data_IF_468424914053
#
_entry.id   IF_468424914053
#
_cell.length_a   1.000
_cell.length_b   1.000
_cell.length_c   1.000
_cell.angle_alpha   90.00
_cell.angle_beta   90.00
_cell.angle_gamma   90.00
#
_symmetry.space_group_name_H-M   'P 1'
#
loop_
_entity.id
_entity.type
_entity.pdbx_description
1 polymer ?
#
# COMPACT_ATOMS: atom_id res chain seq x y z
N UNK A 1 26.45 27.33 -58.66
CA UNK A 1 25.01 26.95 -59.38
C UNK A 1 24.52 25.37 -58.65
N UNK A 2 23.68 26.24 -57.61
CA UNK A 2 22.40 25.89 -57.58
C UNK A 2 21.92 24.04 -58.12
N UNK A 3 20.86 23.88 -57.46
CA UNK A 3 19.62 23.57 -56.34
C UNK A 3 19.00 22.78 -56.17
N UNK A 4 18.77 22.25 -55.35
CA UNK A 4 16.96 21.29 -55.10
C UNK A 4 17.63 20.10 -54.10
N UNK A 5 16.73 19.80 -53.03
CA UNK A 5 15.61 19.76 -52.38
C UNK A 5 14.33 18.03 -52.78
N UNK A 6 14.52 17.69 -51.61
CA UNK A 6 13.58 16.26 -51.56
C UNK A 6 12.77 16.09 -50.15
N UNK A 7 12.87 17.18 -49.51
CA UNK A 7 11.63 16.94 -48.92
C UNK A 7 10.63 15.98 -48.81
N UNK A 8 10.45 15.77 -47.26
CA UNK A 8 9.03 14.60 -46.72
C UNK A 8 9.45 13.34 -46.52
N UNK A 9 9.46 12.87 -45.06
CA UNK A 9 9.45 11.70 -44.63
C UNK A 9 8.08 12.16 -43.46
N UNK A 10 7.44 11.63 -43.40
CA UNK A 10 5.81 11.71 -42.77
C UNK A 10 5.65 10.68 -41.82
N UNK A 11 5.76 11.42 -40.37
CA UNK A 11 4.80 10.56 -39.02
C UNK A 11 4.71 8.27 -39.04
N UNK A 12 5.92 8.04 -38.28
CA UNK A 12 5.19 6.71 -37.68
C UNK A 12 5.44 6.59 -36.52
N UNK A 13 3.80 7.44 -35.45
CA UNK A 13 3.06 6.12 -35.10
C UNK A 13 3.55 5.50 -33.76
N UNK A 14 2.82 5.79 -32.86
CA UNK A 14 2.31 5.00 -31.67
C UNK A 14 2.86 4.16 -30.89
N UNK A 15 3.40 4.84 -29.75
CA UNK A 15 3.76 4.54 -28.27
C UNK A 15 2.10 4.60 -27.77
N UNK A 16 1.81 3.23 -27.30
CA UNK A 16 0.64 3.13 -25.66
C UNK A 16 1.61 3.58 -24.94
N UNK A 17 1.17 4.38 -24.11
CA UNK A 17 1.25 5.52 -22.85
C UNK A 17 0.27 4.11 -21.88
N UNK A 18 0.53 3.14 -21.72
CA UNK A 18 -0.45 2.11 -20.80
C UNK A 18 0.51 2.01 -18.76
N UNK A 19 0.02 3.06 -18.24
CA UNK A 19 0.71 3.35 -16.92
C UNK A 19 -1.08 2.48 -16.21
N UNK A 20 -1.41 1.61 -16.11
CA UNK A 20 -2.22 0.88 -15.06
C UNK A 20 -1.72 0.66 -13.72
N UNK A 21 -1.22 0.96 -12.78
CA UNK A 21 0.01 0.27 -11.46
C UNK A 21 -1.67 0.17 -11.10
N UNK A 22 -2.45 -1.43 -11.09
CA UNK A 22 -2.71 -1.47 -9.65
C UNK A 22 -2.52 -2.39 -8.90
N UNK A 23 -1.98 -2.31 -7.52
CA UNK A 23 -1.84 -2.95 -6.12
C UNK A 23 -1.16 -3.75 -6.38
N UNK A 24 0.21 -3.26 -5.95
CA UNK A 24 1.52 -4.04 -5.56
C UNK A 24 2.94 -2.85 -5.59
N UNK A 25 2.84 -1.62 -6.07
CA UNK A 25 4.15 -0.67 -5.78
C UNK A 25 4.13 0.57 -5.62
N UNK A 26 4.63 1.13 -4.51
CA UNK A 26 5.10 1.96 -3.93
C UNK A 26 6.44 1.87 -4.39
N UNK A 27 6.37 2.25 -6.35
CA UNK A 27 7.79 2.52 -6.49
C UNK A 27 8.05 4.18 -6.35
N UNK A 28 8.35 4.50 -5.24
CA UNK A 28 9.04 5.50 -4.34
C UNK A 28 10.64 5.38 -5.30
N UNK A 29 11.02 6.43 -6.31
CA UNK A 29 12.35 6.97 -6.32
C UNK A 29 12.59 7.05 -5.01
N UNK A 30 13.95 7.10 -4.41
CA UNK A 30 14.68 7.34 -4.00
C UNK A 30 14.84 8.79 -4.01
N UNK A 31 14.36 9.18 -2.43
CA UNK A 31 13.90 11.44 -2.85
C UNK A 31 15.49 12.01 -3.59
N UNK A 32 15.35 12.35 -4.48
CA UNK A 32 16.07 13.09 -5.25
C UNK A 32 16.65 14.33 -4.03
N UNK A 33 18.12 14.23 -3.63
CA UNK A 33 18.67 14.86 -2.81
C UNK A 33 19.88 16.44 -3.66
N UNK A 34 19.74 16.24 -4.94
CA UNK A 34 20.10 16.99 -5.63
C UNK A 34 19.75 18.67 -5.82
N UNK A 35 19.09 19.23 -4.59
CA UNK A 35 18.74 20.52 -4.52
C UNK A 35 19.21 21.19 -2.93
N UNK A 36 20.03 22.10 -2.75
CA UNK A 36 20.32 23.18 -2.06
C UNK A 36 18.94 23.86 -1.36
N UNK A 37 17.92 23.77 -1.07
CA UNK A 37 16.65 24.71 -0.44
C UNK A 37 17.80 25.32 0.71
N UNK A 38 18.07 26.45 0.78
CA UNK A 38 17.83 27.47 1.77
C UNK A 38 17.05 27.99 3.07
N UNK A 39 17.80 26.95 3.88
CA UNK A 39 16.56 26.97 5.36
C UNK A 39 17.35 27.24 6.81
N UNK A 40 16.81 28.24 7.29
CA UNK A 40 17.87 28.32 8.58
C UNK A 40 17.72 27.02 9.59
N UNK A 41 19.06 27.09 10.23
CA UNK A 41 18.84 25.85 10.94
C UNK A 41 18.20 25.63 12.02
N UNK A 42 17.26 24.85 11.92
CA UNK A 42 16.19 23.67 12.33
C UNK A 42 17.04 23.59 13.86
N UNK A 43 16.31 23.67 15.16
CA UNK A 43 16.22 23.70 16.21
C UNK A 43 15.47 21.90 16.25
N UNK A 44 16.15 21.05 17.00
CA UNK A 44 15.84 19.91 17.20
C UNK A 44 14.67 19.80 17.97
N UNK A 45 13.34 18.48 17.11
CA UNK A 45 12.45 18.81 18.10
C UNK A 45 12.46 17.37 19.40
N UNK A 46 12.21 18.53 20.31
CA UNK A 46 12.30 17.56 21.80
C UNK A 46 11.28 16.28 21.80
N UNK A 47 11.48 15.03 21.56
CA UNK A 47 10.27 13.80 21.74
C UNK A 47 9.05 14.09 22.49
N UNK A 48 8.06 14.63 21.77
CA UNK A 48 6.81 14.81 22.75
C UNK A 48 6.47 13.42 23.43
N UNK A 49 5.83 13.52 24.61
CA UNK A 49 5.63 12.37 25.80
C UNK A 49 4.89 11.73 25.04
N UNK A 50 4.34 10.07 25.21
CA UNK A 50 3.22 9.56 24.31
C UNK A 50 1.95 10.19 25.20
N UNK A 51 1.49 10.35 23.98
CA UNK A 51 -0.03 10.54 24.42
C UNK A 51 -0.20 9.31 25.18
N UNK A 52 -1.37 10.07 26.78
CA UNK A 52 -1.83 9.03 27.57
C UNK A 52 -2.50 8.10 27.20
N UNK A 53 -1.72 6.75 27.29
CA UNK A 53 -2.50 5.27 26.36
C UNK A 53 -2.24 5.00 25.75
N UNK A 54 -0.95 5.05 25.15
CA UNK A 54 -0.24 4.05 23.34
C UNK A 54 0.98 4.02 24.52
N UNK A 55 0.88 2.69 24.17
CA UNK A 55 2.16 1.81 25.26
C UNK A 55 3.55 1.64 24.25
N UNK A 56 4.33 1.85 24.39
CA UNK A 56 5.98 2.48 23.86
C UNK A 56 6.35 1.21 23.73
N UNK A 57 7.09 1.09 22.28
CA UNK A 57 7.78 -0.85 22.78
C UNK A 57 9.00 -0.15 21.54
N UNK A 58 10.24 -0.06 22.27
CA UNK A 58 11.24 0.87 21.58
C UNK A 58 12.19 -0.38 22.22
N UNK A 59 13.00 -0.99 20.92
CA UNK A 59 13.53 -2.15 20.85
C UNK A 59 14.80 -1.46 19.94
N UNK A 60 16.16 -1.54 20.49
CA UNK A 60 17.56 -1.91 20.37
C UNK A 60 18.04 -3.13 19.83
N UNK A 61 18.23 -3.38 18.35
CA UNK A 61 19.36 -4.50 17.85
C UNK A 61 20.09 -3.91 17.08
N UNK A 62 21.65 -5.38 17.19
CA UNK A 62 22.99 -5.12 16.92
C UNK A 62 22.54 -5.63 15.20
N UNK A 63 22.75 -4.27 14.51
CA UNK A 63 22.71 -4.18 13.09
C UNK A 63 24.66 -3.60 12.78
N UNK A 64 25.22 -3.10 13.50
CA UNK A 64 26.20 -2.37 13.29
C UNK A 64 26.15 -1.33 13.42
N UNK A 65 27.47 -0.66 12.84
CA UNK A 65 27.25 0.94 12.60
C UNK A 65 27.30 1.37 10.90
N UNK A 66 26.29 2.38 10.78
CA UNK A 66 26.41 3.05 9.31
C UNK A 66 25.15 2.15 8.65
N UNK A 67 23.83 1.78 9.57
CA UNK A 67 22.61 1.17 9.02
C UNK A 67 21.53 2.27 9.05
N UNK A 68 21.10 2.68 7.67
CA UNK A 68 19.76 3.44 7.86
C UNK A 68 18.47 2.78 9.32
N UNK A 69 17.61 3.84 9.56
CA UNK A 69 16.48 3.01 9.87
C UNK A 69 15.54 2.16 9.32
N UNK A 70 15.04 0.77 9.66
CA UNK A 70 14.77 -0.26 8.78
C UNK A 70 13.44 -0.03 8.37
N UNK A 71 12.87 -0.51 7.26
CA UNK A 71 11.88 -0.94 6.93
C UNK A 71 10.89 -1.91 7.32
N UNK A 72 9.93 -1.43 8.49
CA UNK A 72 8.81 -2.34 8.98
C UNK A 72 8.09 -2.63 8.60
N UNK A 73 7.63 -3.77 7.95
CA UNK A 73 6.13 -4.33 8.01
C UNK A 73 5.36 -5.31 8.69
N UNK A 74 4.26 -4.90 9.38
CA UNK A 74 3.45 -5.98 10.39
C UNK A 74 2.64 -6.68 9.31
N UNK A 75 2.14 -7.65 9.74
CA UNK A 75 1.58 -9.08 9.03
C UNK A 75 0.16 -8.79 9.71
N UNK A 76 0.11 -9.22 11.00
CA UNK A 76 -0.99 -8.75 11.80
C UNK A 76 -0.35 -7.97 13.52
N UNK A 77 -1.24 -7.83 14.58
CA UNK A 77 -0.80 -6.94 15.90
C UNK A 77 0.44 -7.66 16.37
N UNK A 78 1.08 -8.84 15.54
CA UNK A 78 1.89 -9.67 16.56
C UNK A 78 3.18 -9.65 16.12
N UNK A 79 2.92 -10.25 14.62
CA UNK A 79 3.87 -10.63 13.38
C UNK A 79 4.39 -9.84 12.61
N UNK A 80 5.35 -9.72 12.49
CA UNK A 80 6.15 -8.38 11.67
C UNK A 80 7.79 -8.85 11.07
N UNK A 81 8.27 -8.26 10.40
CA UNK A 81 9.26 -7.83 9.82
C UNK A 81 9.92 -7.01 9.19
N UNK A 82 11.47 -6.60 9.43
CA UNK A 82 11.94 -5.53 9.63
C UNK A 82 13.20 -5.78 8.57
N UNK A 83 13.53 -4.95 7.82
CA UNK A 83 15.16 -5.17 6.99
C UNK A 83 15.47 -3.89 6.97
N UNK A 84 16.52 -4.15 7.63
CA UNK A 84 18.05 -2.99 8.15
C UNK A 84 18.94 -2.66 6.20
N UNK A 85 19.12 -1.71 5.67
CA UNK A 85 19.56 -1.75 4.58
C UNK A 85 21.01 -0.48 5.31
N UNK A 86 22.00 -0.32 4.32
CA UNK A 86 23.27 0.52 4.45
C UNK A 86 23.56 0.87 2.98
N UNK A 87 23.11 1.59 2.27
CA UNK A 87 23.61 1.83 0.86
C UNK A 87 24.56 3.14 0.62
N UNK A 88 25.70 2.79 0.19
CA UNK A 88 26.79 4.24 0.44
C UNK A 88 26.18 4.61 -0.82
N UNK A 89 25.87 6.28 -0.67
CA UNK A 89 25.44 7.10 -1.67
C UNK A 89 26.71 7.56 -2.65
N UNK A 90 27.88 6.93 -2.90
CA UNK A 90 29.27 7.78 -3.59
C UNK A 90 29.54 6.17 -4.31
N UNK A 91 29.00 5.33 -4.62
CA UNK A 91 29.69 3.87 -4.75
C UNK A 91 28.71 3.55 -6.33
N UNK A 92 29.46 3.17 -7.24
CA UNK A 92 29.09 2.56 -8.59
C UNK A 92 28.35 1.31 -8.60
N UNK A 93 28.98 0.47 -7.49
CA UNK A 93 28.41 -0.25 -7.32
C UNK A 93 27.96 -0.57 -6.13
N UNK A 94 25.88 -0.87 -5.89
CA UNK A 94 25.13 0.12 -5.08
C UNK A 94 25.10 -1.29 -4.21
N UNK A 95 25.98 -2.04 -4.12
CA UNK A 95 26.07 -3.00 -2.92
C UNK A 95 26.10 -2.42 -1.27
N UNK A 96 24.19 -3.30 -1.17
CA UNK A 96 23.82 -2.73 0.24
C UNK A 96 24.05 -3.61 1.04
N UNK A 97 24.54 -3.54 2.34
CA UNK A 97 24.30 -4.59 3.29
C UNK A 97 23.00 -4.42 3.77
N UNK A 98 22.05 -5.79 4.02
CA UNK A 98 20.95 -5.76 4.90
C UNK A 98 21.26 -6.97 5.91
N UNK A 99 20.07 -6.61 7.16
CA UNK A 99 19.76 -7.38 7.97
C UNK A 99 18.30 -7.68 7.96
N UNK A 100 18.16 -8.76 8.60
CA UNK A 100 16.70 -9.02 8.79
C UNK A 100 16.17 -9.34 9.91
N UNK A 101 15.45 -8.90 10.27
CA UNK A 101 14.91 -9.41 11.62
C UNK A 101 13.23 -9.39 11.73
N UNK A 102 12.67 -10.36 12.31
CA UNK A 102 11.62 -10.65 12.75
C UNK A 102 11.19 -10.71 14.59
N UNK A 103 9.37 -10.14 14.24
CA UNK A 103 8.94 -10.39 15.71
C UNK A 103 7.54 -11.15 15.70
N UNK A 104 7.52 -11.75 16.96
CA UNK A 104 5.86 -12.62 16.48
C UNK A 104 5.79 -12.00 18.29
N UNK A 105 5.56 -11.09 18.75
CA UNK A 105 5.09 -10.57 20.13
C UNK A 105 4.60 -8.89 19.92
N UNK A 106 4.52 -8.66 18.28
CA UNK A 106 4.20 -7.03 18.16
C UNK A 106 5.32 -6.40 18.31
N UNK A 107 6.45 -6.17 18.13
CA UNK A 107 7.58 -5.75 18.18
C UNK A 107 7.74 -5.92 20.13
N UNK A 108 8.01 -6.22 20.38
CA UNK A 108 8.62 -6.04 22.10
C UNK A 108 9.88 -6.98 21.95
N UNK A 109 10.08 -7.99 21.07
CA UNK A 109 11.04 -8.53 21.05
C UNK A 109 11.53 -8.63 19.33
N UNK A 110 13.00 -8.81 19.17
CA UNK A 110 12.69 -9.43 17.39
C UNK A 110 14.15 -9.83 17.42
N UNK A 111 13.85 -10.65 16.49
CA UNK A 111 14.89 -12.24 16.30
C UNK A 111 15.46 -11.76 15.16
N UNK A 112 16.94 -12.25 14.83
CA UNK A 112 17.75 -11.89 13.60
C UNK A 112 17.66 -13.34 12.93
N UNK A 113 16.76 -12.88 11.20
CA UNK A 113 16.92 -13.95 10.55
C UNK A 113 17.96 -13.92 9.76
N UNK A 114 18.23 -15.10 8.83
CA UNK A 114 19.25 -15.39 8.70
C UNK A 114 18.64 -15.17 7.09
N UNK A 115 19.65 -14.05 6.44
CA UNK A 115 19.72 -13.34 5.05
C UNK A 115 20.43 -14.33 3.86
N UNK A 116 19.26 -14.59 3.03
CA UNK A 116 20.19 -15.88 2.04
C UNK A 116 20.97 -14.96 1.52
N UNK A 117 20.72 -13.33 0.99
CA UNK A 117 21.70 -12.40 0.45
C UNK A 117 22.02 -11.33 0.79
N UNK A 118 23.66 -11.15 1.65
CA UNK A 118 23.54 -10.06 3.12
C UNK A 118 24.04 -8.86 2.06
N UNK A 119 23.94 -8.88 0.87
CA UNK A 119 24.48 -7.50 -0.16
C UNK A 119 23.30 -7.74 -0.91
N UNK A 120 23.15 -6.31 -1.45
CA UNK A 120 22.34 -6.51 -2.84
C UNK A 120 21.95 -5.04 -3.26
N UNK A 121 21.77 -4.75 -4.68
CA UNK A 121 22.01 -3.46 -5.23
C UNK A 121 20.50 -2.65 -4.63
N UNK A 122 19.33 -2.99 -4.22
CA UNK A 122 18.14 -2.72 -4.00
C UNK A 122 17.18 -3.68 -2.83
N UNK A 123 17.79 -4.17 -1.54
CA UNK A 123 17.41 -5.07 -1.07
C UNK A 123 15.68 -4.58 -0.57
N UNK A 124 14.26 -4.86 -0.64
CA UNK A 124 13.29 -5.05 -0.26
C UNK A 124 12.74 -5.87 0.02
N UNK A 125 11.62 -5.57 1.00
CA UNK A 125 10.96 -6.33 1.99
C UNK A 125 9.55 -6.46 1.74
N UNK A 126 8.86 -7.50 1.52
CA UNK A 126 7.23 -7.96 1.50
C UNK A 126 7.05 -8.67 2.41
N UNK A 127 5.84 -8.77 3.11
CA UNK A 127 5.33 -9.38 4.16
C UNK A 127 3.87 -9.55 3.80
N UNK A 128 3.22 -10.82 3.93
CA UNK A 128 1.84 -10.91 3.93
C UNK A 128 1.37 -12.40 4.40
N UNK A 129 0.35 -12.06 5.29
CA UNK A 129 0.01 -13.56 6.11
C UNK A 129 0.87 -15.15 5.05
N UNK A 130 1.75 -15.69 6.14
CA UNK A 130 2.21 -16.58 5.40
C UNK A 130 3.39 -16.59 4.72
N UNK A 131 3.51 -15.64 4.23
CA UNK A 131 4.91 -15.61 2.91
C UNK A 131 5.53 -14.02 2.84
N UNK A 132 6.94 -14.31 3.53
CA UNK A 132 7.82 -13.38 3.40
C UNK A 132 8.62 -13.84 2.58
N UNK A 133 8.70 -12.45 1.41
CA UNK A 133 9.13 -12.67 -0.16
C UNK A 133 10.52 -10.88 0.30
N UNK A 134 11.29 -11.13 -0.32
CA UNK A 134 12.98 -10.45 -0.48
C UNK A 134 12.84 -9.99 -1.82
N UNK A 135 13.09 -9.10 -2.59
CA UNK A 135 13.88 -8.81 -3.75
C UNK A 135 15.13 -8.27 -3.09
N UNK A 136 15.62 -8.94 -3.71
CA UNK A 136 17.72 -8.91 -3.63
C UNK A 136 18.55 -8.59 -4.97
N UNK A 137 17.88 -7.19 -5.44
CA UNK A 137 18.09 -7.08 -7.03
C UNK A 137 19.93 -7.03 -7.00
N UNK A 138 20.85 -7.70 -8.30
CA UNK A 138 19.81 -8.36 -9.58
C UNK A 138 19.66 -9.86 -9.13
N UNK A 139 20.13 -10.00 -8.10
CA UNK A 139 20.00 -11.62 -7.63
C UNK A 139 18.42 -12.26 -7.77
N UNK A 140 17.89 -11.66 -7.70
CA UNK A 140 16.58 -12.41 -8.05
C UNK A 140 15.89 -12.27 -6.64
N UNK A 141 14.27 -13.29 -6.42
CA UNK A 141 13.62 -12.97 -5.41
C UNK A 141 13.50 -14.17 -3.99
N UNK A 142 13.68 -13.88 -2.89
CA UNK A 142 13.90 -14.76 -2.06
C UNK A 142 12.72 -15.28 -1.39
N UNK A 143 12.19 -16.50 -1.02
CA UNK A 143 10.62 -16.07 -0.54
C UNK A 143 10.50 -17.22 0.84
N UNK A 144 10.08 -16.99 1.54
CA UNK A 144 9.89 -18.03 2.80
C UNK A 144 8.11 -18.24 3.73
N UNK A 145 7.98 -19.52 3.50
CA UNK A 145 6.48 -19.69 3.90
C UNK A 145 6.67 -20.41 5.52
N UNK A 146 7.86 -20.05 5.70
CA UNK A 146 7.81 -20.57 7.40
C UNK A 146 8.68 -19.55 8.80
N UNK A 147 7.84 -18.77 8.16
CA UNK A 147 8.03 -17.51 8.97
C UNK A 147 9.81 -17.00 9.12
N UNK A 148 10.72 -17.14 7.42
CA UNK A 148 12.24 -16.46 7.30
C UNK A 148 13.12 -17.62 7.88
N UNK A 149 12.70 -18.90 8.17
CA UNK A 149 13.72 -19.97 8.88
C UNK A 149 14.48 -20.50 7.16
N UNK A 150 13.78 -20.50 6.34
CA UNK A 150 14.41 -21.10 5.07
C UNK A 150 13.34 -20.21 3.61
N UNK A 151 14.62 -19.62 2.70
CA UNK A 151 14.24 -18.92 1.57
C UNK A 151 14.97 -20.42 -0.03
N UNK A 152 13.43 -19.97 -0.49
CA UNK A 152 13.56 -20.59 -1.87
C UNK A 152 13.91 -19.42 -2.98
N UNK A 153 14.84 -19.68 -3.62
CA UNK A 153 15.40 -18.59 -4.78
C UNK A 153 14.61 -18.90 -5.69
N UNK A 154 13.73 -17.39 -6.60
CA UNK A 154 13.44 -17.43 -8.06
C UNK A 154 14.20 -16.40 -8.46
N UNK A 155 13.63 -16.36 -10.29
CA UNK A 155 14.13 -14.94 -10.64
C UNK A 155 13.13 -14.33 -10.74
N UNK A 156 11.73 -14.41 -10.99
CA UNK A 156 10.52 -13.33 -10.67
C UNK A 156 10.23 -13.76 -9.63
N UNK A 157 8.94 -12.42 -9.35
CA UNK A 157 8.13 -12.70 -8.67
C UNK A 157 7.79 -14.17 -8.17
N UNK A 158 7.91 -14.27 -6.88
CA UNK A 158 7.41 -15.33 -6.30
C UNK A 158 5.78 -15.78 -6.36
N UNK A 159 5.59 -17.20 -7.09
CA UNK A 159 3.76 -17.39 -7.43
C UNK A 159 3.33 -17.29 -6.19
N UNK A 160 3.94 -17.83 -4.99
CA UNK A 160 3.67 -17.97 -3.61
C UNK A 160 3.07 -16.34 -3.28
N UNK A 161 3.88 -15.85 -3.26
CA UNK A 161 3.70 -14.17 -2.77
C UNK A 161 2.59 -13.76 -3.42
N UNK A 162 2.64 -13.46 -5.22
CA UNK A 162 1.54 -13.29 -5.83
C UNK A 162 -0.01 -13.91 -5.26
N UNK A 163 -0.05 -15.26 -5.26
CA UNK A 163 -1.58 -15.13 -5.12
C UNK A 163 -1.59 -15.34 -3.48
N UNK A 164 -0.57 -15.01 -2.33
CA UNK A 164 -1.52 -15.08 -0.93
C UNK A 164 -1.76 -13.07 -0.85
N UNK A 165 -1.57 -12.24 -1.99
CA UNK A 165 -2.15 -10.68 -1.66
C UNK A 165 -3.51 -10.82 -2.33
N UNK A 166 -4.16 -12.09 -2.67
CA UNK A 166 -5.33 -12.25 -2.61
C UNK A 166 -6.43 -13.13 -3.53
N UNK A 167 -7.18 -13.84 -3.26
CA UNK A 167 -7.56 -14.82 -3.86
C UNK A 167 -7.81 -14.37 -5.66
N UNK A 168 -8.92 -12.86 -5.66
CA UNK A 168 -9.16 -12.80 -6.90
C UNK A 168 -8.16 -11.62 -7.76
N UNK A 169 -7.21 -11.26 -8.34
CA UNK A 169 -6.18 -10.27 -8.51
C UNK A 169 -6.84 -9.94 -10.15
N UNK A 170 -5.99 -8.93 -10.56
CA UNK A 170 -5.86 -8.40 -12.22
C UNK A 170 -4.39 -9.10 -12.33
N UNK A 171 -4.58 -9.83 -13.09
CA UNK A 171 -3.32 -9.84 -14.05
C UNK A 171 -2.77 -8.57 -15.04
N UNK A 172 -1.51 -8.45 -14.30
CA UNK A 172 -1.09 -6.87 -15.32
C UNK A 172 -0.94 -6.68 -16.58
N UNK A 173 -0.49 -8.07 -16.86
CA UNK A 173 0.27 -8.39 -18.26
C UNK A 173 -0.89 -8.52 -19.05
N UNK A 174 -2.54 -8.78 -18.77
CA UNK A 174 -3.00 -9.05 -19.80
C UNK A 174 -4.57 -8.11 -19.11
N UNK A 175 -4.33 -7.50 -18.12
CA UNK A 175 -5.67 -6.14 -17.56
C UNK A 175 -6.61 -7.67 -17.04
N UNK A 176 -6.93 -9.11 -16.99
CA UNK A 176 -7.51 -9.64 -16.86
C UNK A 176 -7.72 -9.97 -15.54
N UNK A 177 -8.81 -10.43 -14.86
CA UNK A 177 -9.22 -10.92 -13.25
C UNK A 177 -8.94 -12.17 -13.86
N UNK A 178 -8.29 -12.57 -12.39
CA UNK A 178 -7.76 -14.01 -12.47
C UNK A 178 -8.46 -14.61 -11.20
N UNK A 179 -8.63 -15.99 -11.12
CA UNK A 179 -8.60 -17.07 -9.65
C UNK A 179 -7.53 -17.89 -8.68
N UNK A 180 -7.02 -17.21 -7.52
CA UNK A 180 -6.06 -17.67 -7.55
C UNK A 180 -6.52 -19.03 -6.86
N UNK A 181 -5.65 -20.70 -7.11
CA UNK A 181 -5.66 -21.50 -6.45
C UNK A 181 -4.78 -21.99 -6.10
N UNK A 182 -4.12 -21.89 -4.92
CA UNK A 182 -2.77 -22.19 -4.51
C UNK A 182 -1.96 -21.56 -5.56
N UNK A 183 -0.74 -21.85 -6.33
CA UNK A 183 -0.03 -21.52 -7.22
C UNK A 183 -0.42 -21.26 -8.46
N UNK A 184 -1.85 -21.82 -8.76
CA UNK A 184 -2.50 -21.38 -10.49
C UNK A 184 -3.17 -20.36 -10.12
N UNK A 185 -3.05 -19.40 -11.23
CA UNK A 185 -4.11 -18.22 -11.88
C UNK A 185 -4.55 -18.77 -12.94
N UNK A 186 -6.08 -18.74 -12.42
CA UNK A 186 -7.00 -19.23 -14.20
C UNK A 186 -7.67 -17.92 -13.77
N UNK A 187 -7.88 -17.43 -15.30
CA UNK A 187 -9.29 -16.59 -15.84
C UNK A 187 -10.31 -16.72 -15.50
N UNK A 188 -11.14 -16.05 -14.61
CA UNK A 188 -12.56 -16.18 -14.39
C UNK A 188 -13.16 -16.27 -15.28
N UNK A 189 -14.55 -17.43 -15.49
CA UNK A 189 -15.52 -17.40 -16.73
C UNK A 189 -16.17 -16.31 -17.72
N UNK A 190 -15.81 -15.14 -16.50
CA UNK A 190 -16.27 -14.26 -17.08
C UNK A 190 -15.90 -13.01 -17.00
N UNK A 191 -15.55 -12.08 -17.57
CA UNK A 191 -14.48 -11.16 -17.45
C UNK A 191 -15.91 -9.68 -17.01
N UNK A 192 -15.32 -8.90 -16.41
CA UNK A 192 -16.25 -7.66 -15.65
C UNK A 192 -16.20 -6.75 -16.87
N UNK A 193 -17.42 -5.91 -16.85
CA UNK A 193 -17.42 -5.08 -18.44
C UNK A 193 -16.60 -3.58 -17.56
N UNK A 194 -15.51 -4.04 -17.37
CA UNK A 194 -14.69 -2.40 -16.79
C UNK A 194 -13.59 -2.63 -17.65
N UNK A 195 -13.09 -1.62 -18.56
CA UNK A 195 -12.35 -1.27 -19.72
C UNK A 195 -10.71 -1.28 -18.85
N UNK A 196 -10.32 -0.19 -17.74
CA UNK A 196 -9.24 -0.37 -16.81
C UNK A 196 -9.47 -0.53 -15.37
N UNK A 197 -9.47 -1.74 -14.96
CA UNK A 197 -9.54 -2.16 -14.02
C UNK A 197 -8.26 -2.05 -12.90
N UNK A 198 -8.50 -1.07 -12.19
CA UNK A 198 -7.29 -0.67 -10.82
C UNK A 198 -7.33 -1.62 -9.28
N UNK A 199 -8.40 -2.63 -9.48
CA UNK A 199 -8.62 -3.36 -8.22
C UNK A 199 -9.72 -4.06 -8.45
N UNK A 200 -9.81 -5.44 -7.42
CA UNK A 200 -10.71 -5.92 -7.15
C UNK A 200 -10.68 -6.65 -5.68
N UNK A 201 -12.40 -7.18 -5.32
CA UNK A 201 -12.00 -7.43 -4.08
C UNK A 201 -12.83 -8.44 -3.79
N UNK A 202 -13.45 -9.40 -2.63
CA UNK A 202 -14.35 -10.29 -2.49
C UNK A 202 -14.49 -9.79 -1.00
N UNK A 203 -16.01 -9.28 -0.82
CA UNK A 203 -16.52 -8.85 -0.01
C UNK A 203 -17.82 -9.77 0.13
N UNK A 204 -17.74 -10.62 1.69
CA UNK A 204 -19.36 -11.38 1.82
C UNK A 204 -19.94 -12.06 1.15
N UNK A 205 -18.79 -12.90 0.08
CA UNK A 205 -18.94 -13.47 -1.56
C UNK A 205 -19.38 -12.57 -2.31
N UNK A 206 -19.52 -11.37 -2.48
CA UNK A 206 -19.67 -10.40 -3.79
C UNK A 206 -18.21 -10.05 -4.06
N UNK A 207 -17.81 -10.21 -5.72
CA UNK A 207 -16.99 -9.95 -6.32
C UNK A 207 -16.62 -8.45 -6.62
N UNK A 208 -16.29 -7.62 -6.56
CA UNK A 208 -16.02 -6.06 -6.87
C UNK A 208 -15.17 -6.02 -7.94
N UNK A 209 -14.96 -5.39 -8.90
CA UNK A 209 -13.86 -4.95 -9.82
C UNK A 209 -14.68 -3.42 -10.26
N UNK A 210 -13.34 -2.60 -9.66
CA UNK A 210 -13.11 -1.33 -10.16
C UNK A 210 -12.32 -0.34 -10.80
N UNK A 211 -12.62 0.77 -11.63
CA UNK A 211 -11.55 1.15 -12.03
C UNK A 211 -12.01 2.52 -12.71
N UNK A 212 -11.03 3.02 -13.41
CA UNK A 212 -11.11 4.37 -14.27
C UNK A 212 -10.83 4.25 -15.86
N UNK A 213 -11.97 5.03 -16.71
CA UNK A 213 -11.60 5.44 -17.91
C UNK A 213 -12.11 6.63 -18.12
N UNK A 214 -11.26 7.43 -19.00
CA UNK A 214 -11.36 8.67 -19.31
C UNK A 214 -12.00 9.85 -17.83
N UNK A 215 -11.34 9.77 -17.02
CA UNK A 215 -11.23 10.32 -15.68
C UNK A 215 -12.62 10.25 -14.97
N UNK A 216 -13.40 8.69 -15.51
CA UNK A 216 -14.84 8.67 -15.56
C UNK A 216 -14.86 7.22 -14.25
N UNK A 217 -15.53 6.91 -13.21
CA UNK A 217 -15.22 5.75 -12.21
C UNK A 217 -16.35 4.55 -12.96
N UNK A 218 -15.95 3.62 -12.79
CA UNK A 218 -16.67 2.21 -12.97
C UNK A 218 -16.32 1.50 -12.17
N UNK A 219 -17.72 0.38 -11.93
CA UNK A 219 -17.66 -0.92 -11.05
C UNK A 219 -18.64 -1.57 -11.89
N UNK A 220 -18.29 -2.76 -11.38
CA UNK A 220 -19.08 -4.24 -11.94
C UNK A 220 -19.08 -5.25 -10.95
N UNK A 221 -20.44 -5.72 -10.55
CA UNK A 221 -20.15 -6.87 -9.13
C UNK A 221 -20.56 -7.98 -9.81
N UNK A 222 -20.26 -9.13 -8.81
CA UNK A 222 -20.08 -10.47 -8.63
C UNK A 222 -21.08 -11.17 -7.76
N UNK A 223 -22.32 -11.83 -7.64
CA UNK A 223 -22.59 -12.63 -6.94
C UNK A 223 -22.31 -14.47 -7.07
N UNK A 224 -22.15 -14.35 -8.09
CA UNK A 224 -21.48 -15.94 -8.47
C UNK A 224 -19.97 -16.39 -8.74
N UNK A 225 -19.11 -15.83 -8.23
CA UNK A 225 -17.37 -15.96 -8.02
C UNK A 225 -17.35 -15.48 -9.56
N UNK A 226 -17.52 -14.47 -10.20
CA UNK A 226 -17.45 -14.48 -11.84
C UNK A 226 -18.01 -14.82 -12.62
N UNK A 227 -18.91 -15.58 -12.42
CA UNK A 227 -19.65 -16.44 -13.53
C UNK A 227 -20.59 -15.42 -14.54
N UNK A 228 -20.57 -14.44 -14.06
CA UNK A 228 -22.05 -13.19 -14.21
C UNK A 228 -21.30 -12.20 -13.50
N UNK A 229 -21.55 -10.61 -14.39
CA UNK A 229 -21.07 -9.64 -13.94
C UNK A 229 -22.52 -8.48 -13.98
N UNK A 230 -22.71 -7.93 -13.54
CA UNK A 230 -23.26 -6.50 -13.68
C UNK A 230 -22.77 -5.39 -13.32
N UNK A 231 -22.87 -4.12 -14.43
CA UNK A 231 -22.56 -3.66 -14.17
C UNK A 231 -23.28 -2.48 -13.05
N UNK A 232 -22.27 -1.42 -12.31
CA UNK A 232 -23.01 -0.56 -11.15
C UNK A 232 -22.61 0.52 -11.56
N UNK A 233 -23.30 1.50 -11.78
CA UNK A 233 -23.13 2.86 -11.74
C UNK A 233 -22.36 3.36 -10.89
N UNK A 234 -21.39 4.32 -10.63
CA UNK A 234 -20.69 4.83 -9.61
C UNK A 234 -21.29 6.28 -9.64
N UNK A 235 -21.58 6.74 -9.16
CA UNK A 235 -21.85 8.89 -9.37
C UNK A 235 -21.04 9.31 -9.25
N UNK A 236 -20.53 9.74 -10.32
CA UNK A 236 -19.36 10.64 -10.53
C UNK A 236 -19.38 11.70 -9.27
N UNK A 237 -18.03 11.85 -8.93
CA UNK A 237 -18.17 13.26 -7.36
C UNK A 237 -17.83 14.53 -8.82
N UNK A 238 -18.12 15.78 -8.25
CA UNK A 238 -17.46 17.04 -8.97
C UNK A 238 -16.07 17.15 -8.89
N UNK A 239 -15.89 16.85 -10.13
CA UNK A 239 -14.59 16.58 -10.52
C UNK A 239 -13.68 15.09 -11.35
N UNK A 240 -12.80 15.19 -11.78
CA UNK A 240 -12.29 13.60 -12.44
C UNK A 240 -11.40 13.03 -11.00
N UNK A 241 -11.72 11.43 -10.94
CA UNK A 241 -11.20 10.74 -10.08
C UNK A 241 -10.08 9.81 -10.96
N UNK A 242 -8.71 9.79 -10.81
CA UNK A 242 -7.47 9.51 -11.20
C UNK A 242 -7.36 8.26 -11.12
N UNK A 243 -7.60 7.86 -10.01
CA UNK A 243 -7.56 6.01 -9.14
C UNK A 243 -8.98 5.47 -8.43
N UNK A 244 -9.96 4.46 -9.01
CA UNK A 244 -10.94 3.73 -8.37
C UNK A 244 -10.35 2.72 -7.23
N UNK A 245 -10.46 2.83 -6.32
CA UNK A 245 -9.82 1.55 -5.50
C UNK A 245 -10.99 0.62 -4.65
N UNK A 246 -11.40 -0.63 -5.01
CA UNK A 246 -12.23 -1.28 -4.42
C UNK A 246 -11.20 -1.46 -3.13
N UNK A 247 -12.18 -1.89 -1.92
CA UNK A 247 -11.62 -2.38 -0.66
C UNK A 247 -12.83 -2.47 -0.06
N UNK A 248 -12.68 -3.41 1.31
CA UNK A 248 -13.54 -4.09 2.00
C UNK A 248 -13.32 -3.51 3.62
N UNK A 249 -14.69 -3.15 3.98
CA UNK A 249 -14.54 -2.67 5.78
C UNK A 249 -14.35 -3.95 6.45
N UNK A 250 -13.70 -3.87 7.71
CA UNK A 250 -13.96 -4.93 8.85
C UNK A 250 -15.15 -5.43 8.82
N UNK A 251 -16.45 -4.59 8.93
CA UNK A 251 -17.93 -5.25 9.20
C UNK A 251 -17.44 -5.98 7.60
N UNK A 252 -17.03 -5.52 6.80
CA UNK A 252 -17.43 -7.12 5.40
C UNK A 252 -18.20 -6.29 4.13
N UNK A 253 -17.75 -5.21 4.58
CA UNK A 253 -18.75 -4.21 2.73
C UNK A 253 -18.09 -4.21 2.22
N UNK A 254 -18.28 -4.15 0.99
CA UNK A 254 -17.60 -3.03 -0.16
C UNK A 254 -17.70 -1.82 -0.54
N UNK A 255 -16.82 -1.11 -0.35
CA UNK A 255 -16.38 0.27 -0.66
C UNK A 255 -15.23 0.47 -1.34
N UNK A 256 -15.59 1.53 -1.98
CA UNK A 256 -14.86 2.04 -3.13
C UNK A 256 -14.10 3.61 -2.60
N UNK A 257 -12.89 4.10 -3.10
CA UNK A 257 -11.88 5.05 -2.87
C UNK A 257 -11.43 5.73 -3.75
N UNK A 258 -11.99 6.85 -4.05
CA UNK A 258 -11.63 7.64 -5.63
C UNK A 258 -10.81 8.69 -5.46
N UNK A 259 -9.73 8.04 -5.56
CA UNK A 259 -8.49 9.18 -5.52
C UNK A 259 -8.54 10.59 -6.90
N UNK A 260 -8.42 12.36 -6.70
CA UNK A 260 -8.04 12.97 -7.63
C UNK A 260 -7.20 12.19 -8.57
N UNK A 261 -7.02 13.04 -9.83
CA UNK A 261 -5.57 12.82 -10.90
C UNK A 261 -4.05 12.92 -10.05
N UNK A 262 -3.95 14.00 -9.25
CA UNK A 262 -3.28 14.78 -8.85
C UNK A 262 -2.54 13.06 -7.31
N UNK A 263 -3.50 12.80 -6.60
CA UNK A 263 -3.53 11.74 -5.87
C UNK A 263 -3.20 12.19 -4.47
N UNK A 264 -3.29 13.59 -4.33
CA UNK A 264 -3.43 14.41 -2.94
C UNK A 264 -4.52 15.04 -2.31
N UNK A 265 -5.17 15.38 -3.24
CA UNK A 265 -6.70 15.97 -3.29
C UNK A 265 -7.07 14.77 -2.19
N UNK A 266 -8.29 15.26 -1.55
CA UNK A 266 -9.48 14.41 -0.72
C UNK A 266 -9.76 13.50 -1.43
N UNK A 267 -10.15 12.48 -1.18
CA UNK A 267 -10.73 11.25 -1.66
C UNK A 267 -12.30 11.15 -2.18
N UNK A 268 -12.89 10.80 -2.96
CA UNK A 268 -14.27 10.74 -3.23
C UNK A 268 -14.63 9.15 -1.98
N UNK A 269 -15.66 8.95 -1.62
CA UNK A 269 -16.10 7.62 -1.11
C UNK A 269 -17.45 7.28 -1.64
N UNK A 270 -17.43 6.18 -1.71
CA UNK A 270 -18.83 5.46 -1.86
C UNK A 270 -18.57 3.74 -0.97
N UNK A 271 -20.27 3.72 -0.72
CA UNK A 271 -20.62 2.05 0.04
C UNK A 271 -21.54 1.72 -0.99
N UNK A 272 -21.41 0.57 -0.75
CA UNK A 272 -22.26 -0.21 -1.58
C UNK A 272 -23.31 -1.13 -0.68
N UNK A 273 -24.56 -0.52 -1.22
CA UNK A 273 -26.09 -0.79 -0.59
C UNK A 273 -26.81 -1.58 -1.46
N UNK A 274 -26.36 -2.51 -2.30
CA UNK A 274 -27.14 -2.99 -3.73
C UNK A 274 -26.96 -1.82 -4.82
N UNK A 275 -26.15 -0.52 -4.54
CA UNK A 275 -25.85 0.47 -5.29
C UNK A 275 -24.92 0.85 -4.67
N UNK A 276 -24.05 2.07 -5.74
CA UNK A 276 -23.40 2.66 -4.95
C UNK A 276 -23.55 4.29 -4.55
N UNK A 277 -23.65 4.31 -3.09
CA UNK A 277 -24.23 5.64 -2.29
C UNK A 277 -23.05 6.49 -1.82
N UNK A 278 -22.62 7.12 -2.71
CA UNK A 278 -21.80 8.51 -2.29
C UNK A 278 -21.58 8.96 -0.65
N UNK A 279 -20.95 8.81 0.31
CA UNK A 279 -20.44 9.61 1.36
C UNK A 279 -19.80 11.11 1.45
N UNK A 280 -20.75 11.39 1.78
CA UNK A 280 -20.34 13.00 1.92
C UNK A 280 -19.31 12.99 3.10
N UNK A 281 -18.66 13.94 2.94
CA UNK A 281 -17.78 14.24 3.98
C UNK A 281 -17.36 15.98 4.46
N UNK A 282 -18.43 16.33 4.78
CA UNK A 282 -18.87 17.94 4.70
C UNK A 282 -17.56 18.52 5.60
N UNK A 283 -16.56 19.42 5.26
CA UNK A 283 -15.45 19.90 6.45
C UNK A 283 -14.28 19.03 6.35
N UNK A 284 -13.96 18.53 5.40
CA UNK A 284 -12.66 17.61 4.95
C UNK A 284 -11.62 18.53 4.58
N UNK A 285 -10.62 18.20 5.20
CA UNK A 285 -9.23 18.94 4.60
C UNK A 285 -8.94 18.85 3.25
N UNK A 286 -8.67 19.99 2.51
CA UNK A 286 -8.04 19.96 1.10
C UNK A 286 -7.41 18.94 0.38
N UNK A 287 -6.50 17.75 1.57
CA UNK A 287 -5.63 17.00 1.25
C UNK A 287 -5.55 15.86 1.89
N UNK A 288 -5.43 14.54 1.67
CA UNK A 288 -5.23 13.16 2.28
C UNK A 288 -3.99 12.62 2.14
N UNK A 289 -3.40 12.02 2.52
CA UNK A 289 -2.60 11.03 2.60
C UNK A 289 -2.92 9.42 2.18
N UNK A 290 -3.43 8.93 3.28
CA UNK A 290 -3.91 7.54 3.42
C UNK A 290 -5.56 7.36 4.00
N UNK A 291 -6.61 6.35 3.53
CA UNK A 291 -7.66 6.29 4.09
C UNK A 291 -7.78 4.83 4.09
N UNK A 292 -8.29 4.51 5.32
CA UNK A 292 -8.64 3.13 5.82
C UNK A 292 -10.42 3.11 5.79
N UNK A 293 -11.18 1.89 4.91
CA UNK A 293 -12.49 1.51 5.78
C UNK A 293 -12.31 1.06 7.24
N UNK A 294 -13.09 1.79 8.20
CA UNK A 294 -13.63 1.28 9.72
C UNK A 294 -14.99 0.28 9.38
N UNK A 295 -15.82 0.64 10.57
CA UNK A 295 -17.03 -0.24 11.01
C UNK A 295 -18.18 0.79 10.08
N UNK A 296 -19.35 0.42 9.74
CA UNK A 296 -20.17 0.87 9.57
C UNK A 296 -20.01 2.36 8.57
N UNK A 297 -19.98 1.85 7.62
CA UNK A 297 -19.96 3.07 6.37
C UNK A 297 -18.37 4.14 7.01
N UNK A 298 -17.88 3.86 8.00
CA UNK A 298 -17.13 4.69 8.49
C UNK A 298 -15.68 4.76 7.73
N UNK A 299 -14.99 5.58 7.22
CA UNK A 299 -14.01 6.21 7.07
C UNK A 299 -12.72 6.67 7.83
N UNK A 300 -11.60 5.91 8.01
CA UNK A 300 -10.48 6.95 9.02
C UNK A 300 -9.60 7.38 7.68
N UNK A 301 -9.34 9.08 7.72
CA UNK A 301 -8.47 9.75 6.47
C UNK A 301 -7.66 10.49 7.73
N UNK A 302 -5.82 9.84 7.06
CA UNK A 302 -4.74 10.63 7.27
C UNK A 302 -4.72 12.00 6.44
N UNK A 303 -4.91 13.27 6.75
CA UNK A 303 -4.06 14.37 6.45
C UNK A 303 -3.23 15.40 6.87
N UNK A 304 -2.94 15.94 6.61
CA UNK A 304 -2.00 17.54 7.01
C UNK A 304 -2.23 17.56 8.65
N UNK A 305 -3.53 17.43 8.72
CA UNK A 305 -3.98 17.83 10.38
C UNK A 305 -3.97 16.59 11.01
N UNK A 306 -3.23 15.35 10.80
CA UNK A 306 -3.40 14.36 11.21
C UNK A 306 -3.99 13.62 10.85
N UNK A 307 -5.09 12.36 11.74
CA UNK A 307 -5.82 11.58 11.14
C UNK A 307 -7.69 12.19 11.88
N UNK A 308 -8.66 12.33 11.10
CA UNK A 308 -10.16 12.34 10.99
C UNK A 308 -10.81 10.86 10.72
N UNK A 309 -12.30 10.91 11.10
CA UNK A 309 -13.56 10.63 10.67
C UNK A 309 -14.38 11.03 9.57
N UNK A 310 -14.45 9.85 8.57
CA UNK A 310 -15.78 10.49 7.84
C UNK A 310 -17.17 9.13 8.26
N UNK A 311 -17.74 10.39 8.91
CA UNK A 311 -19.02 9.69 9.85
C UNK A 311 -20.27 10.48 9.34
N UNK A 312 -21.74 9.98 9.28
CA UNK A 312 -22.48 10.58 8.93
C UNK A 312 -22.45 12.45 8.33
N UNK A 313 -21.89 11.57 6.85
CA UNK A 313 -22.12 12.89 6.23
C UNK A 313 -20.69 14.10 6.58
N UNK A 314 -20.10 14.11 7.40
CA UNK A 314 -19.47 15.10 8.03
C UNK A 314 -17.49 14.41 8.15
N UNK A 315 -16.60 15.40 8.06
CA UNK A 315 -15.75 14.81 8.49
C UNK A 315 -15.35 15.64 9.87
N UNK A 316 -14.88 14.89 10.65
CA UNK A 316 -14.42 15.35 12.31
C UNK A 316 -13.08 14.80 12.85
N UNK A 317 -12.02 15.86 13.66
CA UNK A 317 -10.94 15.22 13.77
C UNK A 317 -11.10 14.21 14.73
N UNK A 318 -9.87 12.96 14.89
CA UNK A 318 -9.78 12.02 16.11
C UNK A 318 -8.86 12.31 16.34
N UNK A 319 -8.47 12.22 17.97
CA UNK A 319 -7.44 12.44 18.49
C UNK A 319 -6.60 11.10 18.59
N UNK A 320 -6.33 10.14 17.95
CA UNK A 320 -5.40 9.01 17.71
C UNK A 320 -3.95 9.91 17.69
N UNK A 321 -3.50 8.97 17.99
CA UNK A 321 -1.63 9.45 17.84
C UNK A 321 -1.11 9.54 16.61
N UNK A 322 -1.81 9.59 15.81
CA UNK A 322 -1.57 9.64 14.41
C UNK A 322 -1.40 11.03 13.89
N UNK A 323 0.11 10.73 13.49
CA UNK A 323 0.79 12.16 12.20
C UNK A 323 0.50 12.16 11.26
N UNK A 324 0.47 13.36 10.51
CA UNK A 324 1.08 13.92 8.88
C UNK A 324 1.69 12.85 7.89
N UNK A 325 2.39 12.06 8.97
CA UNK A 325 3.65 11.37 8.46
C UNK A 325 3.13 9.91 8.37
N UNK A 326 2.48 9.50 9.06
CA UNK A 326 1.76 8.01 8.75
C UNK A 326 0.99 7.63 7.94
N UNK A 327 1.02 6.62 7.25
CA UNK A 327 0.14 6.74 5.95
C UNK A 327 -0.11 4.96 7.14
N UNK A 328 -1.89 5.45 6.75
CA UNK A 328 -2.51 4.33 7.09
C UNK A 328 -3.22 3.30 6.62
N UNK A 329 -2.96 1.77 7.03
CA UNK A 329 -3.38 0.72 6.27
C UNK A 329 -4.40 -0.21 7.48
N UNK A 330 -5.38 -1.17 7.24
CA UNK A 330 -5.73 -2.31 7.64
C UNK A 330 -4.64 -3.38 7.44
N UNK A 331 -4.41 -4.43 8.60
CA UNK A 331 -4.01 -5.66 8.47
C UNK A 331 -5.17 -6.68 8.20
N UNK A 332 -4.73 -7.90 7.73
CA UNK A 332 -5.59 -8.84 7.69
C UNK A 332 -6.35 -9.39 8.64
N UNK A 333 -5.78 -9.05 10.12
CA UNK A 333 -6.36 -9.33 11.48
C UNK A 333 -7.64 -8.00 11.94
N UNK A 334 -7.70 -6.79 10.82
CA UNK A 334 -8.64 -5.84 11.15
C UNK A 334 -7.82 -5.09 12.62
N UNK A 335 -6.23 -4.97 12.32
CA UNK A 335 -5.28 -4.02 13.20
C UNK A 335 -5.32 -2.87 11.91
N UNK A 336 -5.23 -1.63 12.78
CA UNK A 336 -5.19 -0.39 11.92
C UNK A 336 -3.74 -0.16 12.06
N UNK A 337 -2.63 0.17 11.14
CA UNK A 337 -1.37 0.28 11.46
C UNK A 337 -1.11 1.48 10.50
N UNK A 338 -0.33 2.76 10.98
CA UNK A 338 0.02 3.91 10.62
C UNK A 338 1.63 3.42 10.54
N UNK A 339 1.73 3.61 9.40
CA UNK A 339 3.44 3.47 9.18
C UNK A 339 4.15 4.83 9.09
N UNK A 340 5.11 5.93 10.21
CA UNK A 340 6.10 6.62 9.13
C UNK A 340 7.37 6.20 9.05
N UNK A 341 8.61 6.94 9.08
CA UNK A 341 9.35 6.47 8.43
C UNK A 341 10.42 5.85 9.46
N UNK A 342 10.32 6.15 10.88
CA UNK A 342 10.94 5.93 12.01
C UNK A 342 10.14 4.45 12.97
N UNK A 343 8.78 4.73 12.70
CA UNK A 343 7.89 4.05 13.72
C UNK A 343 6.65 3.62 13.00
N UNK A 344 6.06 2.70 13.54
CA UNK A 344 4.89 2.14 13.39
C UNK A 344 3.84 2.47 14.70
N UNK A 345 2.59 2.92 14.40
CA UNK A 345 1.37 2.64 15.52
C UNK A 345 0.79 1.37 14.64
N UNK A 346 0.49 0.85 15.78
CA UNK A 346 -0.53 -0.18 15.63
C UNK A 346 -2.16 -0.07 16.59
N UNK A 347 -2.84 -0.10 15.90
CA UNK A 347 -4.49 -0.10 16.66
C UNK A 347 -5.21 -1.52 16.89
N UNK A 348 -5.08 -2.02 17.63
CA UNK A 348 -5.87 -3.37 18.07
C UNK A 348 -7.51 -2.59 18.82
N UNK A 349 -8.67 -3.66 18.49
CA UNK A 349 -10.04 -3.61 19.05
C UNK A 349 -10.63 -2.74 17.98
N UNK A 350 -11.79 -2.03 18.73
CA UNK A 350 -13.05 -1.32 17.99
C UNK A 350 -13.09 -0.16 18.08
N UNK A 351 -13.05 0.29 17.16
CA UNK A 351 -12.66 2.08 16.53
C UNK A 351 -12.95 2.66 17.70
N UNK A 352 -13.57 2.57 18.77
CA UNK A 352 -14.30 3.63 19.93
C UNK A 352 -13.39 3.28 21.22
N UNK A 353 -12.65 2.05 21.10
CA UNK A 353 -11.63 1.37 21.83
C UNK A 353 -10.28 1.16 21.69
N UNK A 354 -9.93 1.59 21.19
CA UNK A 354 -8.36 1.29 20.22
C UNK A 354 -7.55 1.38 21.42
N UNK A 355 -6.43 -0.23 21.68
CA UNK A 355 -5.28 0.35 22.06
C UNK A 355 -4.62 0.43 21.39
N UNK A 356 -3.92 1.35 21.56
CA UNK A 356 -2.41 1.88 20.73
C UNK A 356 -1.21 1.08 21.19
N UNK A 357 -0.43 1.34 20.46
CA UNK A 357 0.83 0.91 20.39
C UNK A 357 1.51 1.32 19.34
N UNK A 358 2.86 1.82 19.75
CA UNK A 358 4.14 2.99 19.23
C UNK A 358 5.38 1.80 19.32
N UNK A 359 5.82 1.32 17.90
CA UNK A 359 7.15 0.69 17.88
C UNK A 359 7.60 0.92 17.23
N UNK A 360 9.02 1.08 17.68
CA UNK A 360 10.08 1.73 17.25
C UNK A 360 11.31 0.75 17.54
N UNK A 361 12.34 0.50 16.48
CA UNK A 361 13.12 -0.50 16.29
C UNK A 361 14.47 0.36 15.54
N UNK A 362 15.21 0.39 16.43
CA UNK A 362 16.72 1.48 16.22
C UNK A 362 17.81 0.51 16.14
N UNK A 363 18.96 0.46 15.37
CA UNK A 363 20.14 0.14 15.51
C UNK A 363 20.64 0.06 17.15
N UNK A 364 21.36 -1.00 17.54
CA UNK A 364 21.92 -0.40 19.04
C UNK A 364 23.33 0.25 18.83
#
# INVERSE_FOLDING_TARGET
MTRRFGRRMIALLLAPLLTGCSIGDVRRPPPDRAAPSPRPPATAPTPSPPAPGVELREVRVPVGKGYDFPYVEFVTAERAYALFSSCPTRSTARDCPAVLYATVDGGRSWRRLVLPRLVAENPQLYAVPEVLALLAEPHGWYTSTDGGRTFAHTAQAPVAWRAAQGRYQIDEATGRVVRWAGPRATPLPAQPPVSAPHGIVEARGLLVVAGVDGGRPYAAVSTDRGSTWQRTPVPVPDGEVGVLRPMVGPDGEARLVGWPPDRTGFPSLWRYLGRWVPVAATGHPARAASVVPLTTGRFAVNGPDGVGVVADGRYGPLDWPVTPEHHLTMLADGTLAGRAPDEVLLATGPVGDRRWVRVVLAPA
#
